data_IF_019752672304
#
_entry.id   IF_019752672304
#
_cell.length_a   1.000
_cell.length_b   1.000
_cell.length_c   1.000
_cell.angle_alpha   90.00
_cell.angle_beta   90.00
_cell.angle_gamma   90.00
#
_symmetry.space_group_name_H-M   'P 1'
#
loop_
_entity.id
_entity.type
_entity.pdbx_description
1 polymer ?
#
# COMPACT_ATOMS: atom_id res chain seq x y z
N UNK A 1 -16.23 7.63 16.37
CA UNK A 1 -15.23 7.16 15.36
C UNK A 1 -15.94 7.18 14.13
N UNK A 2 -15.47 7.70 13.14
CA UNK A 2 -16.23 7.31 11.28
C UNK A 2 -15.26 6.19 10.77
N UNK A 3 -15.96 4.98 10.82
CA UNK A 3 -15.78 3.45 10.55
C UNK A 3 -14.95 3.74 8.96
N UNK A 4 -15.48 4.80 8.25
CA UNK A 4 -14.74 4.73 6.75
C UNK A 4 -13.28 5.09 6.93
N UNK A 5 -13.11 6.13 7.74
CA UNK A 5 -11.89 6.38 8.23
C UNK A 5 -10.72 5.18 8.76
N UNK A 6 -11.86 4.09 9.29
CA UNK A 6 -10.71 3.42 10.23
C UNK A 6 -9.21 2.59 9.21
N UNK A 7 -8.54 2.56 9.86
CA UNK A 7 -7.28 1.90 8.87
C UNK A 7 -7.37 0.37 8.40
N UNK A 8 -8.20 -0.28 9.47
CA UNK A 8 -8.62 -1.65 9.21
C UNK A 8 -9.51 -2.11 8.31
N UNK A 9 -10.82 -0.49 8.36
CA UNK A 9 -12.09 -0.87 7.73
C UNK A 9 -11.05 -0.69 5.75
N UNK A 10 -10.62 0.38 5.81
CA UNK A 10 -9.76 0.77 4.71
C UNK A 10 -8.73 -0.58 4.20
N UNK A 11 -8.09 -0.81 5.10
CA UNK A 11 -7.02 -2.32 4.72
C UNK A 11 -7.58 -3.75 4.26
N UNK A 12 -8.89 -3.92 4.97
CA UNK A 12 -9.55 -5.16 5.26
C UNK A 12 -10.50 -5.40 4.18
N UNK A 13 -12.06 -4.66 4.91
CA UNK A 13 -13.14 -4.54 4.06
C UNK A 13 -13.22 -4.08 2.76
N UNK A 14 -12.73 -2.04 2.48
CA UNK A 14 -12.65 -1.34 1.36
C UNK A 14 -12.01 -2.20 -0.03
N UNK A 15 -12.64 -2.78 -0.74
CA UNK A 15 -12.38 -3.38 -2.04
C UNK A 15 -12.16 -2.16 -3.31
N UNK A 16 -11.86 -1.53 -3.36
CA UNK A 16 -11.97 -0.22 -3.96
C UNK A 16 -10.78 0.68 -3.84
N UNK A 17 -10.74 1.76 -4.12
CA UNK A 17 -9.47 2.61 -4.21
C UNK A 17 -9.44 3.18 -2.68
N UNK A 18 -8.44 3.20 -1.81
CA UNK A 18 -7.74 3.73 -0.75
C UNK A 18 -7.98 5.57 -1.11
N UNK A 19 -8.83 6.40 -0.29
CA UNK A 19 -9.37 7.83 -0.84
C UNK A 19 -7.70 8.33 -0.67
N UNK A 20 -7.20 9.30 -1.66
CA UNK A 20 -6.01 9.59 -1.68
C UNK A 20 -5.59 10.55 -0.08
N UNK A 21 -6.61 11.39 0.36
CA UNK A 21 -6.19 12.07 1.62
C UNK A 21 -6.01 11.25 2.58
N UNK A 22 -6.29 9.82 2.99
CA UNK A 22 -6.20 8.91 3.41
C UNK A 22 -4.91 7.82 3.49
N UNK A 23 -4.51 7.88 2.36
CA UNK A 23 -3.01 6.97 2.21
C UNK A 23 -2.09 7.35 3.03
N UNK A 24 -1.42 8.62 2.97
CA UNK A 24 -0.42 9.28 4.23
C UNK A 24 -1.03 8.98 5.57
N UNK A 25 -1.83 9.20 6.19
CA UNK A 25 -2.28 8.59 7.61
C UNK A 25 -2.60 7.13 7.81
N UNK A 26 -2.53 6.17 6.84
CA UNK A 26 -2.66 4.69 6.56
C UNK A 26 -1.18 4.11 7.08
N UNK A 27 0.04 4.77 6.86
CA UNK A 27 0.88 4.92 7.03
C UNK A 27 1.76 3.22 6.42
N UNK A 28 2.54 2.42 7.21
CA UNK A 28 2.85 1.18 6.36
C UNK A 28 1.73 -0.33 6.79
N UNK A 29 0.35 0.31 7.51
CA UNK A 29 -0.06 -0.91 8.06
C UNK A 29 -1.04 -1.42 6.58
N UNK A 30 -0.43 -2.76 6.01
CA UNK A 30 -0.95 -3.66 5.00
C UNK A 30 -2.10 -4.57 5.19
N UNK A 31 -2.20 -4.77 6.82
CA UNK A 31 -3.72 -5.36 6.65
C UNK A 31 -3.75 -5.21 8.49
N UNK A 32 -5.53 -4.81 8.90
CA UNK A 32 -5.37 -4.50 10.10
C UNK A 32 -5.37 -3.28 10.59
N UNK A 33 -5.33 -2.68 11.66
CA UNK A 33 -4.93 -1.67 12.77
C UNK A 33 -5.37 -2.17 14.20
N UNK A 34 -4.32 -1.99 15.21
CA UNK A 34 -4.42 -2.06 16.42
C UNK A 34 -4.76 -1.00 17.56
N UNK A 35 -4.06 -0.04 17.11
CA UNK A 35 -4.15 1.54 17.81
C UNK A 35 -5.29 1.94 18.57
N UNK A 36 -6.57 1.53 18.22
CA UNK A 36 -7.48 1.90 19.31
C UNK A 36 -7.76 0.78 20.09
N UNK A 37 -7.34 -0.21 20.25
CA UNK A 37 -6.98 -1.29 21.30
C UNK A 37 -5.96 -0.62 22.22
N UNK A 38 -4.79 -0.60 21.49
CA UNK A 38 -3.50 -0.17 22.34
C UNK A 38 -3.51 1.15 23.10
N UNK A 39 -4.62 1.83 22.90
CA UNK A 39 -5.07 3.11 23.58
C UNK A 39 -6.06 3.40 24.44
N UNK A 40 -6.75 1.51 24.50
CA UNK A 40 -7.82 1.26 25.23
C UNK A 40 -7.43 0.98 26.90
N UNK A 41 -8.21 1.90 27.75
CA UNK A 41 -7.88 2.08 29.30
C UNK A 41 -8.29 0.35 29.78
N UNK A 42 -8.70 -0.41 28.61
CA UNK A 42 -9.59 -1.73 29.40
C UNK A 42 -8.50 -2.48 29.06
N UNK A 43 -7.66 -2.64 27.81
CA UNK A 43 -6.70 -2.89 27.69
C UNK A 43 -4.98 -2.75 28.41
N UNK A 44 -4.83 -1.51 29.18
CA UNK A 44 -3.90 -1.40 29.71
C UNK A 44 -3.17 -2.37 30.70
N UNK A 45 -3.76 -3.44 31.38
CA UNK A 45 -3.57 -4.41 31.95
C UNK A 45 -2.52 -5.35 30.85
N UNK A 46 -1.19 -5.77 31.41
CA UNK A 46 -0.75 -6.41 30.49
C UNK A 46 -1.05 -8.34 31.31
N UNK A 47 -1.51 -8.88 30.00
CA UNK A 47 -1.75 -10.33 30.36
C UNK A 47 -0.84 -11.44 29.45
N UNK A 48 -0.51 -12.29 30.17
CA UNK A 48 -0.13 -13.59 29.18
C UNK A 48 -0.77 -13.91 27.76
N UNK A 49 -0.61 -13.72 26.75
CA UNK A 49 -0.68 -14.36 25.66
C UNK A 49 -1.21 -15.73 25.49
N UNK A 50 -2.27 -16.45 25.49
CA UNK A 50 -2.22 -17.88 24.68
C UNK A 50 -0.93 -17.95 24.05
N UNK A 51 -0.14 -19.03 24.36
CA UNK A 51 1.34 -19.48 23.44
C UNK A 51 0.39 -20.01 21.98
N UNK A 52 -0.70 -20.60 21.57
CA UNK A 52 -1.09 -20.88 20.56
C UNK A 52 -1.19 -19.82 19.52
N UNK A 53 -1.58 -18.82 19.84
CA UNK A 53 -1.08 -17.35 19.12
C UNK A 53 -0.37 -16.72 18.82
N UNK A 54 1.32 -17.72 19.15
CA UNK A 54 2.72 -16.92 18.45
C UNK A 54 2.23 -16.50 17.32
N UNK A 55 2.91 -15.08 17.13
CA UNK A 55 3.15 -14.72 15.90
C UNK A 55 3.68 -15.50 14.96
N UNK A 56 3.24 -15.57 13.44
CA UNK A 56 4.43 -16.17 12.58
C UNK A 56 5.08 -14.95 12.11
N UNK A 57 6.94 -15.50 12.06
CA UNK A 57 7.39 -14.55 11.66
C UNK A 57 8.03 -14.10 10.47
N UNK A 58 7.15 -14.75 9.27
CA UNK A 58 7.54 -14.49 8.26
C UNK A 58 5.95 -13.10 7.66
N UNK A 59 5.18 -13.14 8.98
CA UNK A 59 3.91 -12.08 8.85
C UNK A 59 4.19 -11.10 9.68
N UNK A 60 4.94 -11.37 10.82
CA UNK A 60 5.05 -10.27 11.36
C UNK A 60 6.00 -8.90 11.21
N UNK A 61 6.90 -9.12 9.90
CA UNK A 61 7.61 -7.75 9.07
C UNK A 61 7.90 -8.08 7.98
N UNK A 62 6.88 -8.25 6.87
CA UNK A 62 7.22 -8.72 5.61
C UNK A 62 7.32 -7.75 5.12
N UNK A 63 8.78 -8.12 4.47
CA UNK A 63 9.38 -7.25 2.95
C UNK A 63 8.10 -6.42 2.08
N UNK A 64 8.40 -5.60 2.12
CA UNK A 64 7.13 -4.77 0.78
C UNK A 64 7.36 -5.11 -0.67
N UNK A 65 8.71 -5.39 -0.55
CA UNK A 65 9.00 -5.47 -2.42
C UNK A 65 9.10 -6.82 -2.61
N UNK A 66 8.89 -7.73 -1.71
CA UNK A 66 8.63 -9.03 -2.05
C UNK A 66 7.06 -9.35 -1.99
N UNK A 67 6.69 -8.90 -0.88
CA UNK A 67 4.76 -8.43 -1.34
C UNK A 67 4.47 -7.88 -2.88
N UNK A 68 4.86 -7.34 -2.95
CA UNK A 68 4.88 -6.84 -4.23
C UNK A 68 4.72 -7.71 -5.55
N UNK A 69 6.20 -8.16 -5.54
CA UNK A 69 6.40 -9.33 -6.44
C UNK A 69 5.17 -10.74 -6.33
N UNK A 70 4.39 -11.15 -5.31
CA UNK A 70 4.26 -12.44 -4.96
C UNK A 70 2.83 -12.58 -6.13
N UNK A 71 2.66 -13.45 -7.36
CA UNK A 71 2.45 -13.83 -7.88
C UNK A 71 1.15 -14.73 -7.27
N UNK A 72 -0.05 -15.05 -7.89
CA UNK A 72 -1.34 -14.98 -7.78
C UNK A 72 -1.06 -16.46 -7.16
N UNK A 73 0.01 -17.72 -7.18
CA UNK A 73 -0.12 -18.98 -6.83
C UNK A 73 0.09 -19.36 -5.52
N UNK A 74 1.85 -17.14 -5.23
CA UNK A 74 2.30 -17.41 -4.14
C UNK A 74 1.53 -17.01 -2.94
N UNK A 75 0.89 -16.49 -3.21
CA UNK A 75 -0.02 -15.15 -2.59
C UNK A 75 -1.33 -16.06 -2.35
N UNK A 76 -1.86 -17.78 -2.81
CA UNK A 76 -3.03 -17.97 -2.14
C UNK A 76 -1.95 -19.27 -1.05
N UNK A 77 -0.55 -19.31 -1.10
CA UNK A 77 -0.24 -19.87 -0.05
C UNK A 77 0.10 -19.35 1.06
N UNK A 78 0.82 -18.17 0.66
CA UNK A 78 1.06 -17.41 1.79
C UNK A 78 -0.11 -16.49 2.89
N UNK A 79 -1.25 -16.44 2.08
CA UNK A 79 -2.09 -16.02 2.92
C UNK A 79 -3.27 -17.43 3.44
N UNK A 80 -2.70 -18.57 3.14
CA UNK A 80 -3.40 -19.87 3.44
C UNK A 80 -3.47 -20.01 5.04
N UNK A 81 -4.11 -20.38 5.67
CA UNK A 81 -4.30 -20.95 7.29
C UNK A 81 -3.63 -19.32 7.72
N UNK A 82 -4.03 -17.97 7.42
CA UNK A 82 -4.35 -16.84 7.98
C UNK A 82 -5.13 -15.61 7.84
N UNK A 83 -5.79 -14.62 8.98
CA UNK A 83 -6.72 -13.85 8.69
C UNK A 83 -6.54 -13.19 7.24
N UNK A 84 -5.44 -13.02 7.00
CA UNK A 84 -4.95 -12.27 5.33
C UNK A 84 -5.89 -13.08 4.06
N UNK A 85 -6.99 -14.16 4.51
CA UNK A 85 -7.55 -14.72 3.73
C UNK A 85 -9.05 -13.87 3.52
N UNK A 86 -9.02 -12.78 3.96
CA UNK A 86 -10.16 -12.01 3.40
C UNK A 86 -9.94 -10.74 2.59
N UNK A 87 -8.44 -10.91 2.26
CA UNK A 87 -8.23 -9.48 1.48
C UNK A 87 -8.21 -10.52 -0.21
N UNK A 88 -8.52 -9.89 -1.27
CA UNK A 88 -7.87 -10.54 -2.21
C UNK A 88 -6.23 -10.27 -2.78
N UNK A 89 -5.68 -10.55 -3.76
CA UNK A 89 -4.42 -10.16 -4.19
C UNK A 89 -3.99 -8.99 -4.49
N UNK A 90 -5.34 -8.36 -5.42
CA UNK A 90 -5.09 -6.95 -5.80
C UNK A 90 -5.21 -5.78 -4.49
N UNK A 91 -5.79 -6.18 -3.48
CA UNK A 91 -6.58 -5.66 -2.51
C UNK A 91 -5.25 -5.22 -1.20
N UNK A 92 -4.56 -6.58 -1.27
CA UNK A 92 -3.20 -6.68 -0.59
C UNK A 92 -2.28 -5.93 -1.31
N UNK A 93 -1.60 -5.78 -2.46
CA UNK A 93 -1.17 -4.96 -3.56
C UNK A 93 -1.28 -3.64 -2.92
N UNK A 94 -2.55 -3.22 -3.22
CA UNK A 94 -3.08 -1.73 -3.07
C UNK A 94 -2.35 -1.25 -1.79
N UNK A 95 -2.39 -1.86 -0.46
CA UNK A 95 -2.04 -1.44 0.78
C UNK A 95 -0.82 -1.67 0.75
N UNK A 96 0.14 -2.44 0.19
CA UNK A 96 1.93 -2.92 0.22
C UNK A 96 1.93 -1.48 -1.20
N UNK A 97 1.22 -0.81 -1.50
CA UNK A 97 1.32 0.02 -2.81
C UNK A 97 1.57 1.89 -1.74
N UNK A 98 0.55 1.31 -1.28
CA UNK A 98 0.32 2.65 0.10
C UNK A 98 1.48 2.85 0.78
N UNK A 99 1.96 1.42 1.28
CA UNK A 99 2.91 1.64 2.29
C UNK A 99 4.39 2.04 1.84
N UNK A 100 4.66 1.36 0.71
CA UNK A 100 5.46 2.19 -0.13
C UNK A 100 5.80 3.08 -0.61
N UNK A 101 4.94 4.48 -0.63
CA UNK A 101 4.52 5.44 -0.72
C UNK A 101 4.66 5.99 0.45
N UNK A 102 4.50 5.92 1.45
CA UNK A 102 5.12 6.28 2.59
C UNK A 102 6.38 6.36 3.15
N UNK A 103 7.00 4.92 3.26
CA UNK A 103 8.33 4.79 3.50
C UNK A 103 9.31 4.24 2.87
N UNK A 104 8.88 4.30 1.40
CA UNK A 104 9.84 4.35 0.09
C UNK A 104 10.86 4.87 -0.05
N UNK A 105 12.23 4.41 -0.89
CA UNK A 105 13.08 5.11 -1.18
C UNK A 105 13.19 4.93 -2.63
N UNK A 106 14.68 5.25 -3.26
CA UNK A 106 14.94 4.67 -4.60
C UNK A 106 15.36 3.85 -4.69
N UNK A 107 15.60 2.70 -3.81
CA UNK A 107 15.87 0.94 -3.89
C UNK A 107 14.56 0.35 -4.34
N UNK A 108 13.06 0.95 -4.10
CA UNK A 108 11.84 0.35 -4.02
C UNK A 108 11.51 0.65 -5.92
N UNK A 109 12.11 1.59 -6.27
CA UNK A 109 11.58 2.22 -8.08
C UNK A 109 11.52 1.11 -9.21
N UNK A 110 12.70 0.20 -9.19
CA UNK A 110 12.39 -1.00 -10.08
C UNK A 110 11.48 -2.10 -9.84
N UNK A 111 11.07 -1.89 -8.48
CA UNK A 111 10.01 -3.29 -8.25
C UNK A 111 8.90 -2.91 -8.91
N UNK A 112 8.59 -0.91 -8.38
CA UNK A 112 7.49 -0.41 -8.55
C UNK A 112 7.52 -0.19 -10.21
N UNK A 113 8.05 0.10 -11.03
CA UNK A 113 8.33 -0.23 -12.46
C UNK A 113 7.30 -1.36 -12.94
N UNK A 114 8.34 -2.43 -12.64
CA UNK A 114 8.42 -3.71 -12.60
C UNK A 114 6.44 -4.20 -12.50
N UNK A 115 6.07 -3.60 -11.58
CA UNK A 115 4.83 -3.90 -10.75
C UNK A 115 3.60 -2.95 -11.70
N UNK A 116 3.71 -2.02 -12.36
CA UNK A 116 3.30 -1.37 -13.05
C UNK A 116 2.69 -1.55 -14.11
N UNK A 117 3.54 -2.48 -14.95
CA UNK A 117 3.42 -3.07 -16.02
C UNK A 117 2.26 -4.25 -16.24
N UNK A 118 2.43 -5.00 -14.90
CA UNK A 118 1.44 -6.12 -14.74
C UNK A 118 0.34 -6.13 -13.52
N UNK A 119 0.41 -4.86 -13.10
CA UNK A 119 -0.92 -4.98 -12.17
C UNK A 119 -2.45 -4.74 -12.80
N UNK A 120 -3.21 -4.24 -11.75
CA UNK A 120 -4.40 -3.88 -12.13
C UNK A 120 -4.58 -2.28 -11.92
N UNK A 121 -5.51 -1.55 -12.80
CA UNK A 121 -5.75 -0.83 -12.17
C UNK A 121 -6.06 -0.09 -11.09
N UNK A 122 -6.70 -0.90 -10.37
CA UNK A 122 -6.53 -0.74 -8.76
C UNK A 122 -4.94 -0.73 -8.32
N UNK A 123 -4.15 -1.52 -8.60
CA UNK A 123 -3.24 -1.57 -8.05
C UNK A 123 -1.94 -0.20 -8.34
N UNK A 124 -2.45 0.11 -10.19
CA UNK A 124 -1.63 0.67 -10.36
C UNK A 124 -1.73 2.07 -10.01
N UNK A 125 -3.15 2.57 -9.47
CA UNK A 125 -3.04 3.98 -9.24
C UNK A 125 -2.53 4.43 -7.48
N UNK A 126 -2.37 3.34 -7.04
CA UNK A 126 -1.90 3.09 -5.88
C UNK A 126 -0.08 3.59 -5.85
N UNK A 127 0.40 2.83 -7.34
CA UNK A 127 1.75 2.38 -7.27
C UNK A 127 2.06 3.91 -7.86
N UNK A 128 1.65 4.88 -8.85
CA UNK A 128 1.53 5.83 -8.93
C UNK A 128 1.78 7.11 -8.14
N UNK A 129 0.93 7.15 -7.09
CA UNK A 129 0.61 7.77 -5.77
C UNK A 129 2.22 7.26 -5.51
N UNK A 130 2.41 6.19 -5.10
CA UNK A 130 3.80 5.72 -4.14
C UNK A 130 4.70 6.43 -4.84
N UNK A 131 5.29 6.18 -6.40
CA UNK A 131 6.26 7.09 -6.98
C UNK A 131 6.06 8.61 -6.95
N UNK A 132 5.00 9.14 -6.81
CA UNK A 132 5.11 10.68 -6.48
C UNK A 132 5.50 10.97 -4.92
N UNK A 133 5.03 10.06 -3.67
CA UNK A 133 5.42 10.38 -2.64
C UNK A 133 7.43 10.02 -2.33
N UNK A 134 7.35 9.22 -3.08
CA UNK A 134 9.01 8.85 -3.39
C UNK A 134 9.90 10.20 -3.77
N UNK A 135 9.57 10.48 -5.36
CA UNK A 135 10.17 11.66 -5.65
C UNK A 135 10.00 12.68 -5.07
N UNK A 136 9.16 12.88 -3.74
CA UNK A 136 8.92 14.21 -3.15
C UNK A 136 9.88 14.03 -1.64
N UNK A 137 9.93 12.93 -1.71
CA UNK A 137 11.23 12.43 -0.60
C UNK A 137 12.71 12.62 -1.15
N UNK A 138 12.91 12.05 -2.08
CA UNK A 138 13.97 11.86 -2.69
C UNK A 138 14.30 12.51 -3.71
N UNK A 139 14.58 14.16 -4.23
CA UNK A 139 14.90 14.20 -5.32
C UNK A 139 15.86 14.34 -6.29
N UNK A 140 16.67 13.36 -5.89
CA UNK A 140 17.43 12.91 -7.21
C UNK A 140 16.65 11.63 -8.10
N UNK A 141 15.46 11.56 -7.55
CA UNK A 141 14.47 10.53 -8.53
C UNK A 141 13.19 11.34 -9.14
N UNK A 142 13.53 12.73 -8.64
CA UNK A 142 12.10 13.18 -9.17
C UNK A 142 12.05 13.02 -10.93
N UNK A 143 13.21 13.44 -11.55
CA UNK A 143 13.23 13.38 -13.37
C UNK A 143 12.72 12.47 -13.48
N UNK A 144 13.25 10.97 -13.06
CA UNK A 144 12.93 9.56 -13.71
C UNK A 144 11.46 9.51 -13.21
N UNK A 145 11.14 9.53 -12.56
CA UNK A 145 9.80 9.15 -12.14
C UNK A 145 8.56 10.12 -13.25
N UNK A 146 9.01 11.63 -12.77
CA UNK A 146 8.50 12.52 -13.68
C UNK A 146 7.96 12.28 -15.15
N UNK A 147 9.37 11.28 -16.23
CA UNK A 147 9.33 11.44 -17.02
C UNK A 147 8.42 10.34 -17.40
N UNK A 148 8.39 8.97 -16.20
CA UNK A 148 8.02 7.82 -16.66
C UNK A 148 6.27 8.13 -16.23
N UNK A 149 5.67 8.81 -15.49
CA UNK A 149 4.55 9.56 -15.13
C UNK A 149 4.10 9.76 -16.07
N UNK A 150 5.10 10.94 -16.90
CA UNK A 150 3.86 11.05 -18.62
C UNK A 150 3.73 10.14 -19.12
N UNK A 151 5.04 9.25 -19.56
CA UNK A 151 4.53 8.48 -20.57
C UNK A 151 3.62 7.58 -20.14
N UNK A 152 3.34 7.18 -19.17
CA UNK A 152 2.32 6.12 -18.40
C UNK A 152 1.08 7.33 -18.68
N UNK A 153 1.03 8.49 -18.09
CA UNK A 153 -0.17 9.53 -18.55
C UNK A 153 -0.72 8.92 -20.33
N UNK A 154 -0.01 9.08 -21.44
CA UNK A 154 -0.12 9.10 -22.71
C UNK A 154 -0.98 7.62 -23.02
N UNK A 155 -0.08 6.73 -21.90
CA UNK A 155 -1.01 5.64 -22.47
C UNK A 155 -1.91 4.53 -21.43
N UNK A 156 -2.39 5.33 -20.66
CA UNK A 156 -3.26 4.60 -19.47
C UNK A 156 -4.95 5.20 -19.97
N UNK A 157 -5.47 4.07 -20.43
CA UNK A 157 -7.18 4.32 -20.36
C UNK A 157 -8.10 4.08 -19.05
N UNK A 158 -7.73 3.60 -18.30
CA UNK A 158 -8.60 3.61 -16.82
C UNK A 158 -8.63 5.21 -16.18
N UNK A 159 -10.06 5.77 -15.83
CA UNK A 159 -10.26 7.19 -15.91
C UNK A 159 -9.41 7.24 -14.03
N UNK A 160 -9.87 6.14 -13.70
CA UNK A 160 -8.91 6.07 -11.94
C UNK A 160 -7.63 6.40 -11.91
N UNK A 161 -7.15 5.81 -12.54
CA UNK A 161 -5.74 5.84 -12.69
C UNK A 161 -5.58 7.48 -13.78
N UNK A 162 -5.81 7.71 -14.41
CA UNK A 162 -5.66 9.11 -15.12
C UNK A 162 -5.54 10.15 -14.27
N UNK A 163 -6.31 10.01 -13.44
CA UNK A 163 -7.01 10.79 -12.49
C UNK A 163 -5.89 11.22 -11.36
N UNK A 164 -5.45 9.92 -11.02
CA UNK A 164 -4.36 10.01 -10.03
C UNK A 164 -2.68 10.12 -10.46
N UNK A 165 -2.59 10.12 -12.07
CA UNK A 165 -1.34 10.58 -12.90
C UNK A 165 -1.48 11.86 -13.04
N UNK A 166 -2.67 12.52 -13.18
CA UNK A 166 -2.89 13.97 -13.30
C UNK A 166 -2.35 14.28 -12.11
N UNK A 167 -2.93 14.17 -10.60
CA UNK A 167 -2.75 15.19 -9.61
C UNK A 167 -1.42 14.65 -8.72
N UNK A 168 -0.92 13.64 -9.19
CA UNK A 168 0.29 13.16 -9.04
C UNK A 168 1.42 13.57 -9.70
N UNK A 169 1.67 13.98 -11.16
CA UNK A 169 2.31 15.13 -11.63
C UNK A 169 2.06 16.38 -11.39
N UNK A 170 0.81 17.00 -11.29
CA UNK A 170 0.50 18.41 -10.50
C UNK A 170 1.49 18.59 -9.15
N UNK A 171 1.60 17.33 -8.33
CA UNK A 171 2.04 17.89 -7.17
C UNK A 171 3.25 17.83 -7.77
N UNK A 172 4.32 17.04 -8.39
CA UNK A 172 5.55 17.06 -8.19
C UNK A 172 5.81 18.83 -9.58
N UNK A 173 5.01 19.26 -10.41
CA UNK A 173 5.70 20.26 -10.55
C UNK A 173 5.53 21.73 -9.40
N UNK A 174 4.53 21.56 -8.85
CA UNK A 174 4.44 22.54 -7.48
C UNK A 174 5.72 22.58 -6.55
N UNK A 175 6.32 21.71 -6.19
CA UNK A 175 6.90 21.16 -5.09
C UNK A 175 8.68 21.58 -5.70
#
# INVERSE_FOLDING_TARGET
LDARRCISYLTIENVAAIPRALRAPVGTWIFGCDLCQEVCPWNAAERPGDPEFRPRRDLAEPELVWLLQLGAAQFRRYVRRTALRRVGRAQLLRNVAVALGNVGTAAELPAIFTALGRESALVREHLYWALGQIARRVPAVRQQVAAHLQAAQAAEAEPGVQAELTATLSELSAS
#
